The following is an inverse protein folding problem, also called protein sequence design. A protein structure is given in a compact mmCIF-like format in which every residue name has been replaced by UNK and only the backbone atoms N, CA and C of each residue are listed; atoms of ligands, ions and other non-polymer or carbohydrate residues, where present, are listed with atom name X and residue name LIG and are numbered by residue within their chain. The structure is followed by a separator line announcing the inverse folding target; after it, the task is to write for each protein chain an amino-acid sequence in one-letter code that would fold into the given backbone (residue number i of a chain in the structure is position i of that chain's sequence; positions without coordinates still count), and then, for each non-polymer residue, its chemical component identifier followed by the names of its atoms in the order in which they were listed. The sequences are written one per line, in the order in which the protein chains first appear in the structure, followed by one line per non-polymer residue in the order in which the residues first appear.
data_IF_658809666335
#
_entry.id   IF_658809666335
#
_cell.length_a   1.000
_cell.length_b   1.000
_cell.length_c   1.000
_cell.angle_alpha   90.00
_cell.angle_beta   90.00
_cell.angle_gamma   90.00
#
_symmetry.space_group_name_H-M   'P 1'
#
loop_
_entity.id
_entity.type
_entity.pdbx_description
1 polymer ?
#
# COMPACT_ATOMS: atom_id res chain seq x y z
N UNK A 1 -13.18 20.70 -11.27
CA UNK A 1 -12.19 20.49 -10.04
C UNK A 1 -12.01 21.52 -8.92
N UNK A 2 -12.27 21.12 -8.06
CA UNK A 2 -12.04 22.23 -6.40
C UNK A 2 -11.07 22.13 -6.14
N UNK A 3 -10.61 22.57 -5.60
CA UNK A 3 -8.98 22.19 -4.57
C UNK A 3 -9.87 21.34 -3.20
N UNK A 4 -8.49 20.67 -3.17
CA UNK A 4 -9.01 19.57 -1.72
C UNK A 4 -8.75 20.59 -0.22
N UNK A 5 -9.36 20.52 0.52
CA UNK A 5 -9.40 21.05 1.49
C UNK A 5 -8.42 20.16 2.54
N UNK A 6 -7.97 20.80 3.81
CA UNK A 6 -6.95 20.28 4.80
C UNK A 6 -8.16 20.60 5.91
N UNK A 7 -7.14 19.60 7.09
CA UNK A 7 -7.84 19.41 8.57
C UNK A 7 -6.57 19.37 8.85
N UNK A 8 -6.21 19.99 10.31
CA UNK A 8 -5.23 19.79 11.25
C UNK A 8 -5.39 18.53 12.34
N UNK A 9 -4.61 18.07 12.47
CA UNK A 9 -4.97 16.90 13.22
C UNK A 9 -3.76 17.13 14.24
N UNK A 10 -4.09 16.94 15.90
CA UNK A 10 -2.98 16.25 17.05
C UNK A 10 -2.90 15.10 17.35
N UNK A 11 -2.12 14.64 17.55
CA UNK A 11 -1.72 13.59 17.67
C UNK A 11 -0.42 13.03 19.00
N UNK A 12 -1.06 12.74 20.13
CA UNK A 12 -0.18 12.49 21.46
C UNK A 12 0.00 11.12 21.50
N UNK A 13 1.46 11.16 22.54
CA UNK A 13 1.46 9.85 23.56
C UNK A 13 1.76 8.91 22.60
N UNK A 14 1.38 7.74 23.06
CA UNK A 14 1.10 6.43 22.23
C UNK A 14 0.57 6.20 20.44
N UNK A 15 0.74 7.37 20.29
CA UNK A 15 0.46 7.43 18.70
C UNK A 15 0.93 7.86 17.71
N UNK A 16 1.94 8.74 18.50
CA UNK A 16 3.66 9.37 17.82
C UNK A 16 4.06 8.55 16.65
N UNK A 17 4.81 9.21 15.69
CA UNK A 17 5.03 8.02 14.55
C UNK A 17 4.20 7.06 14.01
N UNK A 18 3.00 7.35 14.11
CA UNK A 18 2.56 6.31 13.84
C UNK A 18 1.97 6.49 12.39
N UNK A 19 2.35 7.48 11.48
CA UNK A 19 2.09 7.31 10.29
C UNK A 19 3.03 8.12 9.47
N UNK A 20 3.45 8.16 8.17
CA UNK A 20 4.32 8.74 7.30
C UNK A 20 3.99 9.74 6.20
N UNK A 21 4.24 10.43 5.81
CA UNK A 21 3.67 11.47 4.86
C UNK A 21 4.07 10.05 2.91
N UNK A 22 2.97 10.57 2.47
CA UNK A 22 2.53 9.42 1.57
C UNK A 22 1.33 8.53 2.24
N UNK A 23 1.13 7.86 3.42
CA UNK A 23 0.51 6.96 3.93
C UNK A 23 -0.77 7.26 3.71
N UNK A 24 -1.86 6.18 3.28
CA UNK A 24 -3.82 6.11 3.55
C UNK A 24 -3.72 6.04 5.22
N UNK A 25 -4.25 6.96 5.88
CA UNK A 25 -4.64 7.13 6.63
C UNK A 25 -6.03 7.20 6.96
N UNK A 26 -6.89 6.34 7.88
CA UNK A 26 -7.97 6.67 8.57
C UNK A 26 -7.77 6.98 10.43
N UNK A 27 -8.33 8.20 10.25
CA UNK A 27 -8.26 8.98 11.72
C UNK A 27 -9.40 9.24 12.23
N UNK A 28 -9.48 8.49 13.81
CA UNK A 28 -11.18 8.70 14.66
C UNK A 28 -11.02 9.43 15.83
N UNK A 29 -11.38 10.50 16.38
CA UNK A 29 -10.84 11.85 17.09
C UNK A 29 -12.05 12.53 17.49
N UNK A 30 -12.15 13.88 18.23
CA UNK A 30 -12.32 14.72 18.49
C UNK A 30 -12.36 15.70 18.24
N UNK A 31 -13.43 16.57 17.25
CA UNK A 31 -13.44 17.59 16.77
C UNK A 31 -13.47 18.88 17.72
N UNK A 32 -12.47 19.87 17.67
CA UNK A 32 -12.67 20.97 18.59
C UNK A 32 -12.48 22.19 17.55
N UNK A 33 -13.09 23.20 18.48
CA UNK A 33 -12.85 24.30 17.82
C UNK A 33 -11.99 25.36 18.74
N UNK A 34 -10.29 26.02 18.98
CA UNK A 34 -9.94 26.54 19.18
C UNK A 34 -9.73 27.92 19.32
N UNK A 35 -10.12 29.03 20.00
CA UNK A 35 -10.39 30.39 19.87
C UNK A 35 -9.10 30.83 19.62
N UNK A 36 -8.60 31.77 18.55
CA UNK A 36 -7.70 32.28 18.22
C UNK A 36 -7.38 33.66 19.27
N UNK A 37 -6.33 33.39 20.62
CA UNK A 37 -6.28 34.37 20.83
C UNK A 37 -5.40 35.64 20.66
N UNK A 38 -5.55 36.63 20.06
CA UNK A 38 -5.44 37.84 19.52
C UNK A 38 -5.40 38.55 20.87
N UNK A 39 -4.28 39.17 21.31
CA UNK A 39 -3.98 40.45 22.36
C UNK A 39 -5.39 41.30 21.94
N UNK A 40 -6.22 41.23 23.29
CA UNK A 40 -7.53 41.83 23.47
C UNK A 40 -8.35 42.35 22.80
N UNK A 41 -8.91 41.71 21.71
CA UNK A 41 -9.74 41.25 21.03
C UNK A 41 -10.57 40.04 20.43
N UNK A 42 -11.69 39.88 20.87
CA UNK A 42 -11.95 38.64 20.80
C UNK A 42 -12.59 38.31 18.96
N UNK A 43 -11.29 38.60 18.14
CA UNK A 43 -12.09 38.08 16.64
C UNK A 43 -12.81 36.53 16.58
N UNK A 44 -14.04 36.91 16.00
CA UNK A 44 -14.63 35.38 15.57
C UNK A 44 -13.67 34.34 14.87
N UNK A 45 -12.83 34.15 14.69
CA UNK A 45 -12.14 33.19 13.95
C UNK A 45 -11.44 32.04 14.64
N UNK A 46 -12.48 31.09 15.01
CA UNK A 46 -11.88 29.80 15.57
C UNK A 46 -11.02 28.72 14.33
N UNK A 47 -9.71 28.62 15.24
CA UNK A 47 -8.97 27.61 14.80
C UNK A 47 -9.47 26.17 14.72
N UNK A 48 -10.04 24.95 13.78
CA UNK A 48 -10.51 24.12 13.87
C UNK A 48 -9.32 22.42 13.73
N UNK A 49 -9.67 21.94 15.12
CA UNK A 49 -8.86 20.77 14.69
C UNK A 49 -9.24 19.51 15.23
N UNK A 50 -8.53 18.59 14.67
CA UNK A 50 -9.10 17.37 15.48
C UNK A 50 -7.66 16.26 16.38
N UNK A 51 -8.49 16.00 17.34
CA UNK A 51 -7.60 15.48 18.51
C UNK A 51 -7.52 14.12 18.19
N UNK A 52 -6.77 13.29 17.66
CA UNK A 52 -6.76 11.70 17.22
C UNK A 52 -6.82 10.83 18.39
N UNK A 53 -7.63 10.03 18.80
CA UNK A 53 -8.23 8.84 19.57
C UNK A 53 -7.43 7.47 19.17
N UNK A 54 -7.52 7.56 17.75
CA UNK A 54 -6.84 6.39 17.11
C UNK A 54 -6.57 6.60 15.54
N UNK A 55 -5.41 6.28 15.06
CA UNK A 55 -4.72 6.60 13.93
C UNK A 55 -4.87 4.84 13.03
N UNK A 56 -4.96 4.82 12.36
CA UNK A 56 -5.88 3.20 11.34
C UNK A 56 -4.74 3.52 9.91
N UNK A 57 -3.82 2.86 9.70
CA UNK A 57 -2.55 2.92 8.42
C UNK A 57 -3.53 1.76 7.35
N UNK A 58 -4.35 2.77 6.14
CA UNK A 58 -4.96 1.62 5.35
C UNK A 58 -4.20 1.00 4.74
N UNK A 59 -2.87 0.96 4.02
CA UNK A 59 -2.14 0.59 3.63
C UNK A 59 -1.75 -0.99 4.36
N UNK A 60 -1.51 -0.88 5.37
CA UNK A 60 -1.19 -2.01 6.52
C UNK A 60 -2.03 -2.80 6.89
N UNK A 61 -2.83 -2.59 7.43
CA UNK A 61 -4.42 -3.26 7.64
C UNK A 61 -5.00 -4.06 6.54
N UNK A 62 -4.96 -3.32 5.33
CA UNK A 62 -5.50 -4.26 4.06
C UNK A 62 -4.59 -5.60 3.61
N UNK A 63 -3.27 -5.52 4.63
CA UNK A 63 -1.76 -6.94 4.34
C UNK A 63 -1.86 -7.34 5.38
N UNK A 64 -2.54 -7.41 6.20
CA UNK A 64 -2.27 -8.34 7.66
C UNK A 64 -3.14 -9.17 7.18
N UNK A 65 -2.20 -10.64 7.36
CA UNK A 65 -2.82 -11.47 7.21
C UNK A 65 -3.76 -11.86 8.37
N UNK A 66 -4.73 -12.24 8.10
CA UNK A 66 -5.59 -13.18 9.12
C UNK A 66 -5.11 -14.62 9.32
N UNK A 67 -4.17 -14.71 10.27
CA UNK A 67 -3.46 -16.64 10.09
C UNK A 67 -4.48 -17.22 10.62
N UNK A 68 -5.53 -17.86 10.37
CA UNK A 68 -6.48 -18.65 10.62
C UNK A 68 -6.11 -20.10 9.95
N UNK A 69 -6.43 -20.84 11.26
CA UNK A 69 -5.40 -22.60 10.16
C UNK A 69 -6.03 -22.87 8.94
N UNK A 70 -7.42 -22.19 9.03
CA UNK A 70 -7.80 -22.48 7.21
C UNK A 70 -6.89 -21.95 6.58
N UNK A 71 -6.71 -20.79 6.56
CA UNK A 71 -5.73 -20.26 5.84
C UNK A 71 -4.24 -20.71 5.24
N UNK A 72 -3.90 -21.37 6.76
CA UNK A 72 -2.53 -22.00 6.57
C UNK A 72 -2.88 -23.08 5.68
N UNK A 73 -3.58 -23.97 6.10
CA UNK A 73 -4.11 -25.30 5.25
C UNK A 73 -4.07 -25.07 3.49
N UNK A 74 -4.94 -24.15 3.56
CA UNK A 74 -5.22 -23.59 1.70
C UNK A 74 -3.62 -23.02 1.35
N UNK A 75 -2.25 -22.64 1.70
CA UNK A 75 -1.53 -22.10 1.25
C UNK A 75 -0.41 -23.30 1.51
N UNK A 76 -0.66 -24.46 1.98
CA UNK A 76 -0.27 -25.84 2.02
C UNK A 76 -0.64 -26.26 0.95
N UNK A 77 -2.20 -26.12 0.25
CA UNK A 77 -2.41 -26.77 -0.49
C UNK A 77 -2.17 -26.47 -1.71
N UNK A 78 -2.20 -25.02 -1.91
CA UNK A 78 -1.43 -24.55 -3.22
C UNK A 78 -0.37 -24.83 -3.21
N UNK A 79 0.67 -25.30 -2.23
CA UNK A 79 2.30 -25.16 -2.31
C UNK A 79 2.28 -26.93 -2.87
N UNK A 80 1.40 -27.30 -2.81
CA UNK A 80 1.54 -28.99 -3.42
C UNK A 80 1.51 -28.99 -4.99
N UNK A 81 0.72 -28.02 -5.70
CA UNK A 81 -0.12 -28.35 -6.78
C UNK A 81 1.15 -27.75 -7.96
N UNK A 82 1.32 -28.69 -8.54
CA UNK A 82 2.29 -28.75 -10.25
C UNK A 82 1.87 -27.43 -11.26
N UNK A 83 1.11 -26.49 -10.65
CA UNK A 83 0.36 -25.39 -11.63
C UNK A 83 0.79 -23.98 -10.82
N UNK A 84 0.96 -24.01 -9.66
CA UNK A 84 1.39 -23.09 -8.43
C UNK A 84 1.52 -21.58 -9.38
N UNK A 85 2.43 -21.88 -10.10
CA UNK A 85 3.03 -19.91 -10.77
C UNK A 85 2.16 -19.84 -11.82
N UNK A 86 1.37 -20.90 -12.60
CA UNK A 86 0.00 -20.60 -13.68
C UNK A 86 -0.85 -19.99 -13.11
N UNK A 87 -1.19 -20.63 -11.69
CA UNK A 87 -2.41 -20.08 -11.07
C UNK A 87 -2.10 -18.66 -10.41
N UNK A 88 -1.09 -18.53 -9.67
CA UNK A 88 -0.60 -16.65 -9.33
C UNK A 88 -0.69 -15.92 -10.24
N UNK A 89 -0.16 -16.32 -11.65
CA UNK A 89 -0.48 -15.51 -12.89
C UNK A 89 -1.42 -15.20 -13.53
N UNK A 90 -2.35 -16.19 -13.47
CA UNK A 90 -3.53 -15.83 -13.79
C UNK A 90 -4.67 -15.35 -12.79
N UNK A 91 -4.31 -15.63 -11.86
CA UNK A 91 -5.40 -14.57 -10.31
C UNK A 91 -4.60 -12.54 -10.43
N UNK A 92 -3.57 -12.70 -10.71
CA UNK A 92 -3.00 -11.25 -11.13
C UNK A 92 -3.85 -11.05 -11.68
N UNK A 93 -4.20 -10.82 -12.76
CA UNK A 93 -5.35 -10.03 -13.82
C UNK A 93 -6.28 -10.82 -14.34
N UNK A 94 -7.16 -11.23 -13.55
CA UNK A 94 -8.18 -12.07 -14.29
C UNK A 94 -8.55 -11.43 -15.63
N UNK A 95 -9.23 -10.28 -15.92
CA UNK A 95 -9.57 -9.73 -16.60
C UNK A 95 -8.95 -9.65 -17.58
N UNK A 96 -7.62 -10.09 -17.85
CA UNK A 96 -6.82 -10.12 -19.24
C UNK A 96 -7.07 -10.92 -19.96
N UNK A 97 -7.06 -11.30 -21.22
CA UNK A 97 -7.11 -13.05 -21.27
C UNK A 97 -5.36 -13.10 -21.87
N UNK A 98 -4.73 -14.35 -22.13
CA UNK A 98 -3.69 -14.69 -22.17
C UNK A 98 -2.39 -14.04 -21.96
N UNK A 99 -1.17 -13.53 -21.92
CA UNK A 99 -0.46 -13.14 -21.89
C UNK A 99 0.36 -13.59 -20.30
N UNK A 100 0.72 -14.98 -20.40
CA UNK A 100 0.72 -15.98 -19.26
C UNK A 100 2.04 -15.51 -19.08
N UNK A 101 3.10 -15.81 -19.67
CA UNK A 101 4.36 -15.43 -19.52
C UNK A 101 4.77 -13.90 -18.79
N UNK A 102 4.07 -13.11 -19.24
CA UNK A 102 4.19 -11.25 -19.10
C UNK A 102 3.50 -11.34 -17.37
N UNK A 103 2.45 -11.81 -17.05
CA UNK A 103 1.55 -12.11 -15.77
C UNK A 103 2.90 -12.57 -14.76
N UNK A 104 3.38 -14.01 -15.46
CA UNK A 104 4.73 -14.59 -14.29
C UNK A 104 6.07 -13.84 -14.23
N UNK A 105 6.41 -12.83 -14.78
CA UNK A 105 7.25 -11.58 -15.05
C UNK A 105 6.88 -10.96 -14.01
N UNK A 106 5.94 -10.68 -13.70
CA UNK A 106 5.40 -9.58 -12.52
C UNK A 106 4.74 -10.28 -11.30
N UNK A 107 4.76 -11.46 -11.45
CA UNK A 107 4.29 -11.88 -10.30
C UNK A 107 5.73 -12.48 -9.28
N UNK A 108 6.99 -12.20 -10.52
CA UNK A 108 8.11 -12.53 -9.70
C UNK A 108 8.96 -10.98 -9.25
N UNK A 109 8.48 -10.09 -10.17
CA UNK A 109 8.25 -8.77 -10.10
C UNK A 109 7.77 -8.13 -8.45
N UNK A 110 6.92 -8.86 -8.31
CA UNK A 110 6.31 -8.03 -7.12
C UNK A 110 6.72 -9.26 -5.81
N UNK A 111 7.13 -10.36 -5.86
CA UNK A 111 8.28 -11.43 -4.73
C UNK A 111 9.67 -10.61 -4.42
N UNK A 112 9.55 -10.12 -6.36
CA UNK A 112 11.34 -9.34 -5.49
C UNK A 112 12.53 -10.55 -5.75
N UNK A 113 13.62 -10.20 -5.30
CA UNK A 113 14.58 -10.99 -4.86
C UNK A 113 15.24 -11.34 -3.97
N UNK A 114 16.01 -11.80 -3.59
CA UNK A 114 17.55 -11.56 -2.45
C UNK A 114 18.46 -10.88 -2.70
N UNK A 115 18.49 -10.19 -1.57
CA UNK A 115 20.14 -9.14 -1.59
C UNK A 115 20.92 -10.23 -0.90
N UNK A 116 22.11 -10.12 -1.59
CA UNK A 116 23.39 -10.80 -0.92
C UNK A 116 24.78 -10.24 -0.95
N UNK A 117 24.93 -10.50 0.71
CA UNK A 117 26.41 -9.61 0.70
C UNK A 117 27.52 -10.49 0.97
N UNK A 118 28.39 -10.09 -0.21
CA UNK A 118 29.69 -11.01 -0.32
C UNK A 118 30.67 -10.99 0.73
N UNK A 119 31.34 -12.04 0.85
CA UNK A 119 32.64 -12.72 1.77
C UNK A 119 33.62 -11.07 1.55
N UNK A 120 33.98 -10.40 0.28
CA UNK A 120 34.62 -9.08 -0.17
C UNK A 120 34.21 -7.48 0.18
N UNK A 121 32.66 -7.50 0.89
CA UNK A 121 32.25 -6.84 1.16
C UNK A 121 31.42 -6.07 -0.17
N UNK A 122 30.98 -6.68 -0.79
CA UNK A 122 30.03 -6.21 -2.42
C UNK A 122 29.07 -6.71 -1.94
N UNK A 123 27.95 -5.61 -2.01
CA UNK A 123 26.39 -5.57 -2.06
C UNK A 123 25.68 -6.34 -3.51
N UNK A 124 25.44 -7.33 -3.57
CA UNK A 124 23.99 -7.20 -5.00
C UNK A 124 22.64 -7.16 -4.72
N UNK A 125 22.01 -6.11 -5.75
CA UNK A 125 20.58 -6.12 -5.42
C UNK A 125 19.68 -7.18 -5.64
N UNK A 126 18.90 -7.55 -4.60
CA UNK A 126 17.73 -8.29 -5.09
C UNK A 126 16.49 -7.90 -5.68
N UNK A 127 16.47 -6.46 -5.52
CA UNK A 127 15.21 -6.11 -6.52
C UNK A 127 15.75 -6.25 -8.33
N UNK A 128 14.37 -6.55 -9.02
CA UNK A 128 14.08 -7.14 -10.42
C UNK A 128 13.12 -5.22 -10.55
N UNK A 129 13.77 -5.14 -11.58
CA UNK A 129 13.21 -3.77 -12.80
C UNK A 129 12.79 -4.47 -13.70
N UNK A 130 11.76 -4.09 -14.83
CA UNK A 130 10.59 -4.27 -15.66
C UNK A 130 10.61 -2.94 -16.74
N UNK A 131 10.41 -3.27 -17.61
CA UNK A 131 10.14 -2.45 -18.56
C UNK A 131 9.16 -3.39 -19.56
N UNK A 132 7.82 -2.70 -19.71
CA UNK A 132 6.66 -3.78 -21.06
C UNK A 132 7.11 -2.63 -22.61
N UNK A 133 7.80 -3.29 -23.29
CA UNK A 133 7.59 -2.30 -24.48
C UNK A 133 6.14 -3.93 -25.83
N UNK A 134 5.85 -2.84 -26.33
CA UNK A 134 5.28 -3.35 -27.40
C UNK A 134 4.51 -2.66 -27.78
N UNK A 135 3.00 -3.28 -28.58
CA UNK A 135 2.09 -2.27 -29.57
C UNK A 135 1.15 -1.26 -28.88
N UNK A 136 0.61 -0.42 -29.45
CA UNK A 136 -0.54 0.11 -28.35
C UNK A 136 -1.70 -0.72 -28.36
N UNK A 137 -2.72 -0.64 -27.70
CA UNK A 137 -3.93 -1.73 -27.24
C UNK A 137 -3.49 -3.13 -26.77
N UNK A 138 -2.51 -3.20 -26.60
CA UNK A 138 -2.04 -4.73 -25.88
C UNK A 138 -2.08 -5.15 -24.56
N UNK A 139 -3.34 -4.23 -23.73
CA UNK A 139 -3.45 -4.29 -22.72
C UNK A 139 -2.23 -3.60 -21.33
N UNK A 140 -1.02 -3.54 -21.82
CA UNK A 140 0.18 -3.06 -21.26
C UNK A 140 0.02 -2.37 -19.92
N UNK A 141 -0.97 -0.93 -19.78
CA UNK A 141 -1.13 -0.06 -18.54
C UNK A 141 -2.18 -0.36 -17.87
N UNK A 142 -3.27 -1.65 -18.47
CA UNK A 142 -4.48 -2.34 -17.61
C UNK A 142 -3.47 -3.22 -16.55
N UNK A 143 -2.50 -4.04 -17.27
CA UNK A 143 -1.34 -5.08 -16.46
C UNK A 143 -1.00 -4.15 -15.35
N UNK A 144 -0.14 -2.97 -15.31
CA UNK A 144 0.04 -1.85 -14.75
C UNK A 144 -0.60 -1.82 -13.20
N UNK A 145 -1.84 -1.33 -13.85
CA UNK A 145 -2.87 -1.06 -13.07
C UNK A 145 -3.51 -1.86 -12.06
N UNK A 146 -3.68 -2.96 -12.36
CA UNK A 146 -3.90 -4.19 -11.28
C UNK A 146 -3.03 -4.48 -10.50
N UNK A 147 -1.59 -4.35 -10.60
CA UNK A 147 -0.86 -4.25 -9.71
C UNK A 147 -0.57 -3.28 -9.00
N UNK A 148 -0.93 -2.11 -9.39
CA UNK A 148 -0.96 -0.47 -8.43
C UNK A 148 -2.41 -1.01 -7.62
N UNK A 149 -3.43 -1.76 -8.00
CA UNK A 149 -4.44 -1.73 -6.45
C UNK A 149 -4.55 -3.05 -5.87
N UNK A 150 -3.71 -3.79 -6.49
CA UNK A 150 -3.50 -4.93 -5.47
C UNK A 150 -2.69 -4.89 -4.20
#
# INVERSE_FOLDING_TARGET
GQLPRTVDIVVEDDLVDSCKPGDRVAVVGVYKALPSKSQGSMNGVFRTILIANNVSLLNKSANAPNYTEKVLKDIKNICGRDDTFDLLANSLAPSIYGHLWTKKAVVLLMLGGIEKNLKNGTHLRGDINMMMVGDPSVAKSQLLKAIMNF
#
